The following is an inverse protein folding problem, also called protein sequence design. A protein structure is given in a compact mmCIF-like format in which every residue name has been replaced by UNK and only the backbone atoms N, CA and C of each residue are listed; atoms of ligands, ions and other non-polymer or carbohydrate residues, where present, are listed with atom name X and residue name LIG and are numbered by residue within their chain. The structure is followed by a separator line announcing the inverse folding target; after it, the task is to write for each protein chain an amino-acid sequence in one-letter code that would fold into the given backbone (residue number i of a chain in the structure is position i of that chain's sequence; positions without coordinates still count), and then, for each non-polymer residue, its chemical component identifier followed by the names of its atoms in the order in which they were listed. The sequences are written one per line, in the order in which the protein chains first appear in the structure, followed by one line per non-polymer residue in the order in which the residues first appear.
data_IF_008503038151
#
_entry.id   IF_008503038151
#
_cell.length_a   1.000
_cell.length_b   1.000
_cell.length_c   1.000
_cell.angle_alpha   90.00
_cell.angle_beta   90.00
_cell.angle_gamma   90.00
#
_symmetry.space_group_name_H-M   'P 1'
#
loop_
_entity.id
_entity.type
_entity.pdbx_description
1 polymer ?
#
# COMPACT_ATOMS: atom_id res chain seq x y z
N UNK A 1 14.86 0.50 -18.13
CA UNK A 1 14.59 1.42 -16.93
C UNK A 1 13.63 1.67 -15.95
N UNK A 2 12.68 0.81 -15.37
CA UNK A 2 11.17 0.99 -15.56
C UNK A 2 10.71 -0.14 -14.96
N UNK A 3 10.90 -0.41 -14.06
CA UNK A 3 10.73 -1.54 -12.90
C UNK A 3 10.36 -1.78 -11.40
N UNK A 4 9.17 -0.46 -10.81
CA UNK A 4 9.03 -0.44 -9.54
C UNK A 4 7.39 0.30 -9.97
N UNK A 5 6.56 -1.01 -9.03
CA UNK A 5 5.45 -0.47 -8.48
C UNK A 5 4.26 -1.69 -8.77
N UNK A 6 4.52 -2.30 -7.34
CA UNK A 6 3.15 -3.44 -7.16
C UNK A 6 2.75 -2.63 -5.56
N UNK A 7 1.88 -3.74 -4.49
CA UNK A 7 1.68 -3.63 -3.49
C UNK A 7 1.85 -2.62 -2.44
N UNK A 8 0.93 -1.32 -2.27
CA UNK A 8 0.92 -0.44 -1.32
C UNK A 8 0.89 0.03 0.13
N UNK A 9 -0.44 -1.11 0.46
CA UNK A 9 -0.68 -1.10 1.91
C UNK A 9 -0.03 -2.12 2.90
N UNK A 10 0.39 -3.18 2.37
CA UNK A 10 1.34 -4.11 3.39
C UNK A 10 2.92 -3.94 3.04
N UNK A 11 3.36 -3.09 2.03
CA UNK A 11 4.70 -3.17 1.32
C UNK A 11 5.77 -2.00 2.02
N UNK A 12 5.41 -1.16 3.16
CA UNK A 12 6.15 -0.59 3.68
C UNK A 12 6.93 -0.75 4.78
N UNK A 13 6.13 -1.41 5.60
CA UNK A 13 6.90 -2.03 6.64
C UNK A 13 8.15 -3.33 6.03
N UNK A 14 7.33 -4.02 5.12
CA UNK A 14 7.85 -5.17 4.42
C UNK A 14 8.79 -5.17 3.59
N UNK A 15 8.73 -4.12 3.27
CA UNK A 15 9.73 -3.51 2.36
C UNK A 15 11.01 -3.16 2.57
N UNK A 16 11.34 -2.03 3.80
CA UNK A 16 12.48 -1.82 4.18
C UNK A 16 13.44 -2.92 4.52
N UNK A 17 12.73 -4.27 5.41
CA UNK A 17 13.27 -5.29 5.11
C UNK A 17 13.82 -6.24 3.67
N UNK A 18 13.01 -6.24 2.96
CA UNK A 18 12.98 -7.32 1.67
C UNK A 18 13.75 -6.77 0.82
N UNK A 19 13.75 -4.94 0.50
CA UNK A 19 14.63 -4.75 -0.32
C UNK A 19 16.03 -4.37 -0.14
N UNK A 20 16.49 -4.74 0.56
CA UNK A 20 17.60 -5.14 1.74
C UNK A 20 18.59 -6.08 0.56
N UNK A 21 17.75 -7.30 1.15
CA UNK A 21 18.47 -8.52 0.50
C UNK A 21 18.67 -8.58 -1.07
N UNK A 22 17.80 -7.78 -1.74
CA UNK A 22 17.93 -7.89 -3.20
C UNK A 22 19.03 -6.90 -4.08
N UNK A 23 19.06 -5.93 -3.42
CA UNK A 23 19.85 -4.39 -3.67
C UNK A 23 21.23 -4.34 -3.31
N UNK A 24 21.88 -5.42 -2.90
CA UNK A 24 23.41 -5.38 -2.53
C UNK A 24 24.56 -6.16 -3.60
N UNK A 25 24.16 -4.91 -4.48
CA UNK A 25 25.37 -4.83 -5.05
C UNK A 25 25.64 -4.30 -6.49
N UNK A 26 25.08 -2.86 -6.39
CA UNK A 26 25.32 -2.28 -7.50
C UNK A 26 26.86 -0.57 -7.15
N UNK A 27 27.52 -0.95 -7.53
CA UNK A 27 28.82 0.34 -7.84
C UNK A 27 28.24 1.66 -7.91
N UNK A 28 28.57 2.65 -6.77
CA UNK A 28 28.07 3.91 -6.77
C UNK A 28 28.75 4.53 -7.98
N UNK A 29 27.96 5.04 -9.02
CA UNK A 29 28.59 5.95 -9.80
C UNK A 29 28.60 7.65 -8.99
N UNK A 30 29.66 8.43 -9.05
CA UNK A 30 30.24 9.53 -8.57
C UNK A 30 28.44 10.86 -8.79
N UNK A 31 28.37 11.51 -7.49
CA UNK A 31 27.13 12.18 -7.31
C UNK A 31 27.31 13.24 -8.05
N UNK A 32 26.43 13.60 -8.75
CA UNK A 32 26.10 15.22 -9.36
C UNK A 32 26.23 16.33 -8.02
N UNK A 33 26.84 17.31 -8.43
CA UNK A 33 26.51 18.69 -7.60
C UNK A 33 25.58 19.34 -6.99
N UNK A 34 25.24 19.58 -5.32
CA UNK A 34 24.18 19.40 -4.61
C UNK A 34 23.10 20.41 -5.68
N UNK A 35 21.98 20.24 -6.54
CA UNK A 35 21.38 20.89 -6.30
C UNK A 35 20.12 21.12 -5.10
N UNK A 36 20.29 22.64 -5.14
CA UNK A 36 19.32 23.28 -3.94
C UNK A 36 18.18 22.81 -4.23
N UNK A 37 17.44 21.51 -3.71
CA UNK A 37 16.60 21.62 -4.23
C UNK A 37 15.42 21.67 -2.90
N UNK A 38 14.14 22.21 -3.17
CA UNK A 38 13.05 22.57 -2.13
C UNK A 38 13.18 21.28 -1.48
N UNK A 39 12.99 21.49 -0.03
CA UNK A 39 12.73 20.25 1.04
C UNK A 39 11.62 19.60 0.57
N UNK A 40 11.78 18.88 0.25
CA UNK A 40 10.65 17.44 -0.09
C UNK A 40 9.53 17.43 1.09
N UNK A 41 8.86 17.47 1.35
CA UNK A 41 7.95 16.52 2.75
C UNK A 41 8.58 15.33 3.08
N UNK A 42 8.46 15.04 3.94
CA UNK A 42 8.77 13.73 4.54
C UNK A 42 8.09 12.66 4.13
N UNK A 43 8.82 11.70 3.59
CA UNK A 43 7.98 10.51 2.93
C UNK A 43 7.00 9.47 3.92
N UNK A 44 6.31 9.65 3.57
CA UNK A 44 5.65 8.44 4.94
C UNK A 44 5.71 7.18 4.98
N UNK A 45 5.44 6.53 6.04
CA UNK A 45 5.23 4.81 5.62
C UNK A 45 4.24 4.67 4.74
N UNK A 46 3.12 4.52 5.09
CA UNK A 46 2.05 4.45 4.16
C UNK A 46 2.11 5.77 2.58
N UNK A 47 1.05 5.07 2.12
CA UNK A 47 0.76 6.01 0.67
C UNK A 47 -0.76 5.34 0.59
N UNK A 48 -1.68 6.48 0.88
CA UNK A 48 -3.27 6.02 1.35
C UNK A 48 -3.83 6.49 -0.50
N UNK A 49 -2.88 6.62 -1.29
CA UNK A 49 -3.38 6.15 -2.74
C UNK A 49 -3.64 5.05 -3.35
N UNK A 50 -3.58 3.70 -2.04
CA UNK A 50 -4.20 2.70 -2.60
C UNK A 50 -5.71 3.18 -2.85
N UNK A 51 -6.54 3.52 -1.92
CA UNK A 51 -7.70 3.72 -1.79
C UNK A 51 -8.67 5.07 -1.86
N UNK A 52 -7.18 6.30 -1.81
CA UNK A 52 -7.90 7.28 -1.90
C UNK A 52 -7.56 7.98 -3.85
N UNK A 53 -7.73 6.92 -4.64
CA UNK A 53 -7.41 6.75 -5.96
C UNK A 53 -8.51 6.27 -6.61
N UNK A 54 -9.51 6.55 -7.40
CA UNK A 54 -10.75 5.57 -8.37
C UNK A 54 -10.40 6.20 -9.75
N UNK A 55 -10.10 5.24 -10.31
CA UNK A 55 -9.63 5.17 -11.68
C UNK A 55 -10.83 5.17 -12.70
N UNK A 56 -10.55 5.96 -13.66
CA UNK A 56 -11.24 6.33 -15.06
C UNK A 56 -11.00 5.54 -16.43
N UNK A 57 -11.93 5.01 -17.27
CA UNK A 57 -11.67 4.25 -17.57
C UNK A 57 -11.26 5.21 -19.42
N UNK A 58 -11.85 6.14 -19.59
CA UNK A 58 -12.23 7.48 -20.68
C UNK A 58 -11.00 8.09 -20.59
N UNK A 59 -10.63 9.16 -21.91
CA UNK A 59 -9.93 10.09 -21.60
C UNK A 59 -10.49 11.59 -20.99
N UNK A 60 -11.50 11.71 -21.23
CA UNK A 60 -12.45 12.78 -20.92
C UNK A 60 -13.52 12.13 -19.42
N UNK A 61 -13.41 13.35 -18.76
CA UNK A 61 -14.43 13.10 -16.80
C UNK A 61 -15.84 12.69 -17.52
N UNK A 62 -16.61 12.21 -17.36
CA UNK A 62 -18.04 11.63 -17.96
C UNK A 62 -18.90 12.75 -17.17
N UNK A 63 -19.79 13.42 -18.13
CA UNK A 63 -20.45 14.63 -18.09
C UNK A 63 -21.73 13.81 -17.11
N UNK A 64 -22.11 12.60 -16.68
CA UNK A 64 -22.92 12.05 -16.23
C UNK A 64 -23.01 11.30 -15.05
N UNK A 65 -23.23 11.11 -14.05
CA UNK A 65 -23.63 9.84 -12.96
C UNK A 65 -23.44 8.53 -13.41
N UNK A 66 -24.04 7.99 -14.53
CA UNK A 66 -23.99 7.01 -15.02
C UNK A 66 -23.35 6.16 -15.64
N UNK A 67 -22.63 7.59 -16.80
CA UNK A 67 -21.16 7.62 -17.51
C UNK A 67 -19.69 7.32 -16.37
N UNK A 68 -20.25 7.81 -15.40
CA UNK A 68 -18.84 7.95 -14.21
C UNK A 68 -18.96 6.64 -13.30
N UNK A 69 -20.35 6.16 -13.36
CA UNK A 69 -20.42 4.57 -13.12
C UNK A 69 -19.98 3.66 -13.84
N UNK A 70 -20.41 3.67 -14.65
CA UNK A 70 -19.62 2.79 -16.06
C UNK A 70 -18.12 3.09 -16.38
N UNK A 71 -17.97 3.92 -16.44
CA UNK A 71 -16.24 4.39 -16.48
C UNK A 71 -15.21 3.76 -15.37
N UNK A 72 -15.94 4.31 -14.11
CA UNK A 72 -15.50 3.51 -12.98
C UNK A 72 -14.66 1.75 -13.21
N UNK A 73 -16.34 1.09 -13.21
CA UNK A 73 -16.61 -0.28 -13.44
C UNK A 73 -15.58 -0.64 -14.56
N UNK A 74 -15.49 0.18 -16.34
CA UNK A 74 -14.58 -0.13 -16.99
C UNK A 74 -13.36 -0.31 -16.63
N UNK A 75 -12.98 0.59 -15.47
CA UNK A 75 -11.43 0.64 -15.27
C UNK A 75 -10.80 -0.28 -14.36
N UNK A 76 -11.69 -0.69 -13.49
CA UNK A 76 -11.86 -1.73 -12.33
C UNK A 76 -11.55 -3.20 -12.73
N UNK A 77 -12.36 -3.01 -13.87
CA UNK A 77 -12.11 -4.61 -14.47
C UNK A 77 -10.95 -5.15 -15.48
N UNK A 78 -10.54 -3.88 -15.69
CA UNK A 78 -8.74 -4.52 -15.78
C UNK A 78 -8.08 -4.47 -15.06
N UNK A 79 -7.72 -4.25 -13.71
CA UNK A 79 -7.32 -4.74 -12.01
C UNK A 79 -8.14 -5.80 -11.82
N UNK A 80 -9.15 -6.40 -11.97
CA UNK A 80 -9.96 -7.45 -11.34
C UNK A 80 -10.76 -8.10 -11.69
N UNK A 81 -11.15 -9.36 -11.40
CA UNK A 81 -12.23 -10.12 -11.96
C UNK A 81 -13.31 -10.12 -11.01
N UNK A 82 -14.32 -10.43 -11.76
CA UNK A 82 -15.74 -10.23 -10.65
C UNK A 82 -16.64 -11.46 -10.57
N UNK A 83 -17.28 -11.89 -9.77
CA UNK A 83 -18.27 -12.36 -10.30
C UNK A 83 -19.72 -11.58 -10.49
N UNK A 84 -19.74 -10.64 -10.31
CA UNK A 84 -21.05 -9.64 -10.44
C UNK A 84 -20.69 -8.19 -10.68
N UNK A 85 -20.15 -8.53 -11.78
CA UNK A 85 -19.66 -6.92 -11.95
C UNK A 85 -20.56 -5.33 -11.98
N UNK A 86 -21.80 -5.99 -12.21
CA UNK A 86 -23.37 -4.94 -12.13
C UNK A 86 -23.19 -3.91 -10.26
N UNK A 87 -22.95 -4.93 -9.72
CA UNK A 87 -22.74 -4.03 -8.42
C UNK A 87 -21.57 -3.41 -7.80
N UNK A 88 -20.83 -3.86 -8.61
CA UNK A 88 -19.09 -3.18 -8.52
C UNK A 88 -18.93 -1.72 -8.29
N UNK A 89 -19.83 -0.72 -8.99
CA UNK A 89 -20.24 0.96 -8.82
C UNK A 89 -21.28 1.35 -8.40
N UNK A 90 -22.08 1.87 -7.46
CA UNK A 90 -23.50 2.49 -7.73
C UNK A 90 -23.46 3.76 -6.88
N UNK A 91 -24.08 4.62 -7.44
CA UNK A 91 -24.33 6.07 -7.65
C UNK A 91 -26.04 6.36 -7.29
N UNK A 92 -26.18 6.83 -6.21
CA UNK A 92 -27.48 6.65 -5.86
C UNK A 92 -27.96 8.45 -5.23
N UNK A 93 -29.08 9.39 -6.07
CA UNK A 93 -29.13 10.31 -5.32
C UNK A 93 -28.18 11.45 -5.98
N UNK A 94 -28.43 12.61 -5.49
CA UNK A 94 -27.89 13.91 -6.02
C UNK A 94 -28.08 14.51 -7.68
N UNK A 95 -27.67 15.64 -7.40
CA UNK A 95 -27.16 16.20 -9.05
C UNK A 95 -26.04 15.81 -9.76
N UNK A 96 -25.41 15.55 -10.30
CA UNK A 96 -24.51 15.71 -10.82
C UNK A 96 -23.68 16.96 -11.40
N UNK A 97 -22.54 17.39 -10.75
CA UNK A 97 -21.79 16.62 -9.54
C UNK A 97 -21.48 16.63 -8.61
N UNK A 98 -23.33 16.93 -7.61
CA UNK A 98 -22.57 16.21 -6.04
C UNK A 98 -23.72 14.33 -6.32
N UNK A 99 -23.71 13.77 -5.91
CA UNK A 99 -23.80 12.44 -5.69
C UNK A 99 -24.21 12.27 -3.96
N UNK A 100 -25.23 11.63 -3.90
CA UNK A 100 -25.50 11.73 -2.32
C UNK A 100 -24.73 10.32 -1.72
N UNK A 101 -24.90 9.21 -2.32
CA UNK A 101 -23.99 7.92 -2.35
C UNK A 101 -23.09 7.52 -3.14
N UNK A 102 -22.07 7.21 -3.10
CA UNK A 102 -21.54 6.59 -3.95
C UNK A 102 -20.51 5.51 -3.54
N UNK A 103 -20.72 4.25 -3.81
CA UNK A 103 -20.50 2.64 -3.38
C UNK A 103 -19.53 2.32 -4.32
N UNK A 104 -18.53 1.52 -4.17
CA UNK A 104 -17.47 0.73 -4.68
C UNK A 104 -17.19 -0.33 -4.01
N UNK A 105 -18.06 -1.78 -4.23
CA UNK A 105 -18.08 -3.13 -3.99
C UNK A 105 -16.82 -3.79 -4.87
N UNK A 106 -15.72 -4.32 -4.02
CA UNK A 106 -14.83 -5.08 -4.71
C UNK A 106 -14.66 -6.50 -3.87
N UNK A 107 -15.70 -6.83 -3.07
CA UNK A 107 -16.11 -8.07 -2.24
C UNK A 107 -16.16 -9.05 -3.64
N UNK A 108 -15.47 -10.17 -2.82
CA UNK A 108 -14.79 -11.19 -3.75
C UNK A 108 -14.25 -11.44 -4.83
N UNK A 109 -13.93 -10.01 -5.37
CA UNK A 109 -12.93 -9.76 -6.59
C UNK A 109 -11.52 -10.48 -6.48
N UNK A 110 -10.98 -11.05 -7.52
CA UNK A 110 -9.74 -11.54 -7.79
C UNK A 110 -8.87 -10.52 -8.36
N UNK A 111 -7.71 -10.13 -7.95
CA UNK A 111 -6.89 -9.15 -8.26
C UNK A 111 -5.85 -9.96 -9.46
N UNK A 112 -5.99 -9.14 -10.88
CA UNK A 112 -5.40 -9.43 -11.92
C UNK A 112 -4.10 -9.46 -11.85
N UNK A 113 -3.09 -10.71 -11.73
CA UNK A 113 -1.83 -10.00 -11.72
C UNK A 113 -1.29 -9.51 -12.99
N UNK A 114 -0.10 -8.64 -12.44
CA UNK A 114 0.60 -7.28 -13.19
C UNK A 114 -0.49 -6.40 -13.64
N UNK A 115 -1.53 -6.04 -13.47
CA UNK A 115 -2.61 -5.41 -13.34
C UNK A 115 -1.65 -4.39 -13.48
N UNK A 116 -1.84 -3.23 -14.29
CA UNK A 116 -1.03 -1.82 -14.15
C UNK A 116 -2.04 -1.37 -13.28
N UNK A 117 -1.71 -0.25 -12.15
CA UNK A 117 -2.01 0.35 -11.25
C UNK A 117 -1.77 2.14 -11.71
N UNK A 118 -3.13 2.90 -11.73
CA UNK A 118 -3.03 4.22 -12.36
C UNK A 118 -1.37 5.22 -11.17
N UNK A 119 -0.71 5.48 -11.99
CA UNK A 119 0.02 6.06 -10.80
C UNK A 119 -0.44 7.92 -11.31
N UNK A 120 -0.41 8.44 -10.39
CA UNK A 120 -1.03 9.58 -10.34
C UNK A 120 0.19 10.64 -11.29
N UNK A 121 0.18 11.33 -11.72
CA UNK A 121 0.99 12.51 -12.58
C UNK A 121 0.96 13.53 -11.59
N UNK A 122 1.87 14.67 -11.94
CA UNK A 122 1.86 15.39 -11.04
C UNK A 122 0.85 16.43 -10.65
N UNK A 123 0.39 16.88 -9.53
CA UNK A 123 -1.01 17.32 -8.86
C UNK A 123 -0.85 18.48 -9.42
N UNK A 124 -1.93 18.95 -9.86
CA UNK A 124 -2.59 20.18 -10.09
C UNK A 124 -3.82 20.71 -9.61
N UNK A 125 -3.79 22.17 -9.76
CA UNK A 125 -5.01 22.73 -8.63
C UNK A 125 -6.17 22.08 -10.04
N UNK A 126 -7.26 21.27 -9.59
CA UNK A 126 -8.19 20.84 -10.28
C UNK A 126 -9.50 22.13 -10.15
N UNK A 127 -10.03 21.86 -11.26
CA UNK A 127 -10.50 22.67 -11.93
C UNK A 127 -12.34 21.85 -11.87
N UNK A 128 -12.05 20.65 -11.65
CA UNK A 128 -13.27 20.19 -11.94
C UNK A 128 -13.37 19.05 -10.89
N UNK A 129 -14.45 18.80 -9.74
CA UNK A 129 -14.61 17.96 -8.79
C UNK A 129 -15.47 17.55 -7.83
N UNK A 130 -15.90 16.63 -7.58
CA UNK A 130 -17.36 15.40 -7.45
C UNK A 130 -17.53 15.84 -6.21
N UNK A 131 -18.62 15.89 -5.63
CA UNK A 131 -19.27 15.49 -4.28
C UNK A 131 -19.84 14.65 -4.02
N UNK A 132 -19.45 14.03 -3.04
CA UNK A 132 -20.51 13.05 -2.25
C UNK A 132 -20.37 12.23 -1.07
N UNK A 133 -21.65 12.67 -0.56
CA UNK A 133 -22.48 13.10 0.77
C UNK A 133 -22.17 12.27 1.82
N UNK A 134 -22.06 10.83 1.20
CA UNK A 134 -21.75 9.31 1.74
C UNK A 134 -20.86 8.40 0.48
N UNK A 135 -19.66 8.21 0.80
CA UNK A 135 -18.68 7.44 0.14
C UNK A 135 -18.78 5.51 0.86
N UNK A 136 -18.79 5.23 -0.07
CA UNK A 136 -18.25 3.72 0.91
C UNK A 136 -17.54 2.78 -0.31
N UNK A 137 -16.20 2.25 0.19
CA UNK A 137 -15.61 0.80 -0.56
C UNK A 137 -15.05 -0.19 0.18
N UNK A 138 -15.76 -1.28 0.08
CA UNK A 138 -15.54 -2.88 0.73
C UNK A 138 -15.24 -3.89 -0.21
N UNK A 139 -14.71 -4.60 0.43
CA UNK A 139 -14.04 -5.52 -0.40
C UNK A 139 -13.50 -6.88 0.60
N UNK A 140 -14.45 -7.79 0.89
CA UNK A 140 -14.93 -9.17 1.50
C UNK A 140 -15.25 -10.26 0.59
N UNK A 141 -13.75 -11.39 0.56
CA UNK A 141 -12.72 -10.45 0.86
C UNK A 141 -12.29 -10.31 -0.40
N UNK A 142 -11.12 -9.22 -0.58
CA UNK A 142 -10.20 -9.28 -1.82
C UNK A 142 -9.19 -10.55 -2.25
N UNK A 143 -9.32 -11.01 -3.25
CA UNK A 143 -8.56 -12.00 -3.12
C UNK A 143 -7.42 -11.84 -4.16
N UNK A 144 -5.73 -12.74 -4.04
CA UNK A 144 -4.74 -12.91 -5.34
C UNK A 144 -4.75 -14.10 -5.56
N UNK A 145 -5.00 -14.13 -6.55
CA UNK A 145 -4.70 -15.52 -7.55
C UNK A 145 -3.12 -15.98 -7.66
N UNK A 146 -1.97 -15.19 -7.54
CA UNK A 146 -0.71 -15.50 -7.53
C UNK A 146 0.01 -16.10 -6.41
N UNK A 147 -0.67 -15.53 -5.07
CA UNK A 147 -0.50 -15.58 -3.20
C UNK A 147 -1.23 -16.79 -2.90
N UNK A 148 -2.52 -17.04 -3.79
CA UNK A 148 -3.83 -17.24 -3.05
C UNK A 148 -4.19 -16.93 -1.18
N UNK A 149 -4.08 -15.59 -1.39
CA UNK A 149 -4.14 -14.81 -0.22
C UNK A 149 -5.13 -14.13 -0.48
N UNK A 150 -5.66 -13.30 0.77
CA UNK A 150 -6.67 -12.64 1.20
C UNK A 150 -6.78 -11.25 2.09
N UNK A 151 -7.37 -10.71 1.63
CA UNK A 151 -7.40 -9.33 2.99
C UNK A 151 -8.97 -8.89 2.81
N UNK A 152 -9.57 -8.31 3.62
CA UNK A 152 -10.87 -7.41 4.20
C UNK A 152 -10.18 -6.15 4.07
N UNK A 153 -11.38 -5.04 3.34
CA UNK A 153 -10.77 -3.66 3.80
C UNK A 153 -12.29 -3.16 3.53
N UNK A 154 -12.36 -2.48 4.58
CA UNK A 154 -13.83 -1.44 4.16
C UNK A 154 -13.36 0.30 4.94
N UNK A 155 -13.78 0.84 3.77
CA UNK A 155 -13.64 2.33 3.41
C UNK A 155 -15.02 2.68 3.41
N UNK A 156 -15.44 3.75 4.68
CA UNK A 156 -16.33 5.03 4.87
C UNK A 156 -16.20 6.12 5.07
N UNK A 157 -16.74 7.27 4.25
CA UNK A 157 -16.04 8.71 4.62
C UNK A 157 -17.56 9.56 4.25
N UNK A 158 -17.50 10.55 5.00
CA UNK A 158 -18.98 11.70 4.62
C UNK A 158 -18.43 12.93 4.38
N UNK A 159 -19.15 14.04 3.33
CA UNK A 159 -18.64 14.75 3.15
C UNK A 159 -17.20 14.98 2.01
N UNK A 160 -17.31 13.49 1.40
CA UNK A 160 -15.80 13.50 0.28
C UNK A 160 -16.36 14.51 -1.12
N UNK A 161 -15.00 15.32 -1.32
CA UNK A 161 -14.93 15.60 -2.65
C UNK A 161 -13.85 15.27 -2.96
N UNK A 162 -13.92 14.92 -4.78
CA UNK A 162 -12.54 14.07 -5.40
C UNK A 162 -12.73 14.73 -6.48
N UNK A 163 -11.59 15.66 -6.37
CA UNK A 163 -10.34 16.25 -7.26
C UNK A 163 -10.52 14.90 -8.60
N UNK A 164 -10.91 16.03 -9.84
CA UNK A 164 -10.53 15.02 -11.02
C UNK A 164 -8.93 15.51 -11.18
N UNK A 165 -8.33 14.41 -11.22
CA UNK A 165 -6.45 14.34 -11.67
C UNK A 165 -6.53 13.66 -12.99
N UNK A 166 -4.87 13.62 -13.34
CA UNK A 166 -4.53 12.98 -14.39
C UNK A 166 -3.66 12.12 -14.06
N UNK A 167 -3.98 10.72 -14.57
CA UNK A 167 -2.37 9.71 -14.30
C UNK A 167 -1.05 10.19 -15.10
N UNK A 168 0.25 9.65 -15.29
CA UNK A 168 1.10 9.90 -15.79
C UNK A 168 0.73 9.82 -16.73
N UNK A 169 -0.18 8.44 -17.60
CA UNK A 169 -0.39 7.93 -18.50
C UNK A 169 -1.16 9.12 -19.42
N UNK A 170 -1.69 10.03 -18.64
CA UNK A 170 -2.51 11.61 -19.04
C UNK A 170 -4.30 10.93 -18.88
N UNK A 171 -4.82 9.50 -18.52
CA UNK A 171 -5.77 9.18 -18.11
C UNK A 171 -6.34 9.83 -16.96
N UNK A 172 -7.56 10.51 -17.07
CA UNK A 172 -8.19 10.97 -15.58
C UNK A 172 -8.59 9.97 -14.45
N UNK A 173 -8.34 10.42 -13.32
CA UNK A 173 -8.73 9.64 -11.96
C UNK A 173 -9.36 10.32 -11.43
N UNK A 174 -10.83 10.09 -10.39
CA UNK A 174 -10.64 10.58 -9.44
C UNK A 174 -9.58 10.81 -8.09
N UNK A 175 -9.53 11.91 -7.15
CA UNK A 175 -8.51 11.83 -6.50
C UNK A 175 -8.89 12.19 -4.63
N UNK A 176 -9.57 11.44 -3.95
CA UNK A 176 -10.11 12.25 -2.50
C UNK A 176 -9.27 13.30 -2.53
N UNK A 177 -9.66 14.77 -1.97
CA UNK A 177 -8.82 16.06 -1.87
C UNK A 177 -9.78 16.13 -0.85
N UNK A 178 -10.63 15.57 -0.04
CA UNK A 178 -11.16 16.21 1.20
C UNK A 178 -12.37 14.87 1.54
N UNK A 179 -12.25 14.97 2.74
CA UNK A 179 -13.18 13.88 3.56
C UNK A 179 -13.53 14.57 5.00
N UNK A 180 -14.66 14.89 5.43
CA UNK A 180 -14.95 15.57 6.59
C UNK A 180 -15.20 14.66 8.10
N UNK A 181 -15.43 13.03 7.35
CA UNK A 181 -15.12 11.82 8.39
C UNK A 181 -15.04 10.93 7.25
N UNK A 182 -13.87 10.11 7.87
CA UNK A 182 -14.28 8.43 7.66
C UNK A 182 -13.19 7.62 8.53
N UNK A 183 -13.57 6.64 7.97
CA UNK A 183 -12.67 5.18 8.99
C UNK A 183 -12.22 4.13 7.88
N UNK A 184 -11.33 3.53 8.00
CA UNK A 184 -11.05 2.14 7.58
C UNK A 184 -10.18 1.42 7.96
N UNK A 185 -11.33 0.48 7.75
CA UNK A 185 -10.91 -1.06 8.32
C UNK A 185 -9.89 -1.98 7.45
N UNK A 186 -9.04 -2.82 7.96
CA UNK A 186 -8.24 -3.80 7.01
C UNK A 186 -8.11 -4.72 8.31
N UNK A 187 -8.41 -5.56 7.49
CA UNK A 187 -7.93 -6.83 8.20
C UNK A 187 -7.63 -8.05 7.14
N UNK A 188 -6.78 -9.07 7.49
CA UNK A 188 -6.27 -10.33 6.90
C UNK A 188 -5.49 -11.61 7.69
N UNK A 189 -5.40 -12.63 7.20
CA UNK A 189 -4.65 -13.38 8.33
C UNK A 189 -3.05 -13.46 8.17
N UNK A 190 -1.79 -13.09 8.84
CA UNK A 190 -0.58 -13.40 8.69
C UNK A 190 -0.42 -14.30 8.26
N UNK A 191 -0.69 -15.79 7.91
CA UNK A 191 -0.28 -16.84 6.85
C UNK A 191 -0.45 -15.81 5.18
N UNK A 192 -1.56 -14.78 4.92
CA UNK A 192 -2.37 -14.18 3.95
C UNK A 192 -1.26 -13.42 3.23
N UNK A 193 -0.45 -12.26 4.44
CA UNK A 193 0.78 -12.07 4.42
C UNK A 193 2.13 -12.27 4.03
N UNK A 194 2.06 -13.75 4.66
CA UNK A 194 3.39 -14.71 4.47
C UNK A 194 3.25 -14.64 2.99
N UNK A 195 2.20 -15.56 2.34
CA UNK A 195 2.27 -15.78 1.02
C UNK A 195 2.30 -14.97 -0.15
N UNK A 196 1.76 -13.44 0.23
CA UNK A 196 1.95 -12.39 -0.40
C UNK A 196 3.38 -11.50 -0.53
N UNK A 197 3.48 -11.78 0.97
CA UNK A 197 4.99 -11.58 0.53
C UNK A 197 6.40 -12.45 -0.15
N UNK A 198 5.96 -13.67 -0.10
CA UNK A 198 6.95 -15.11 -0.31
C UNK A 198 6.48 -14.99 -1.77
N UNK A 199 5.53 -14.39 -2.66
CA UNK A 199 5.18 -14.51 -3.80
C UNK A 199 6.24 -13.29 -5.08
N UNK A 200 5.82 -11.91 -3.86
CA UNK A 200 6.41 -10.41 -4.32
C UNK A 200 7.98 -10.77 -4.14
N UNK A 201 8.65 -12.03 -2.97
CA UNK A 201 10.05 -11.93 -3.04
C UNK A 201 10.03 -13.10 -3.99
N UNK A 202 9.83 -14.07 -4.37
CA UNK A 202 9.87 -15.19 -5.22
C UNK A 202 10.43 -14.12 -6.89
N UNK A 203 9.29 -13.30 -7.10
CA UNK A 203 9.13 -12.14 -8.19
C UNK A 203 10.56 -11.01 -8.22
N UNK A 204 11.19 -10.93 -7.53
CA UNK A 204 12.31 -10.25 -7.20
C UNK A 204 13.36 -11.06 -7.39
N UNK A 205 13.82 -12.19 -6.23
CA UNK A 205 14.69 -13.15 -6.47
C UNK A 205 15.19 -13.80 -7.74
N UNK A 206 14.41 -14.13 -8.58
CA UNK A 206 13.90 -14.85 -9.69
C UNK A 206 15.26 -14.00 -10.74
N UNK A 207 15.60 -12.93 -10.45
CA UNK A 207 16.61 -12.27 -12.06
C UNK A 207 18.19 -12.87 -11.28
N UNK A 208 18.57 -13.40 -10.70
CA UNK A 208 19.91 -13.43 -9.57
C UNK A 208 20.24 -15.18 -8.94
N UNK A 209 21.06 -15.25 -8.58
CA UNK A 209 21.40 -16.72 -8.05
C UNK A 209 20.31 -16.70 -6.72
N UNK A 210 19.48 -15.63 -5.65
CA UNK A 210 19.00 -15.91 -4.91
C UNK A 210 17.51 -16.83 -4.81
N UNK A 211 16.89 -17.49 -4.41
CA UNK A 211 15.81 -18.12 -4.68
C UNK A 211 14.92 -18.06 -3.20
N UNK A 212 13.89 -17.66 -2.98
CA UNK A 212 13.30 -17.47 -1.50
C UNK A 212 12.58 -17.99 -1.16
N UNK A 213 12.87 -19.19 -0.51
CA UNK A 213 12.48 -20.81 -0.28
C UNK A 213 10.55 -20.41 1.06
N UNK A 214 11.11 -19.53 1.97
CA UNK A 214 9.75 -19.36 2.78
C UNK A 214 9.94 -17.86 3.06
N UNK A 215 9.04 -17.60 3.93
CA UNK A 215 9.00 -16.39 4.64
C UNK A 215 7.71 -16.63 5.82
N UNK A 216 8.42 -16.66 6.95
CA UNK A 216 7.39 -16.63 8.32
C UNK A 216 7.59 -15.02 9.09
N UNK A 217 6.29 -15.09 9.83
CA UNK A 217 5.88 -13.62 10.36
C UNK A 217 5.56 -13.67 11.58
N UNK A 218 5.63 -13.15 12.49
CA UNK A 218 5.35 -13.37 14.03
C UNK A 218 5.20 -11.86 14.16
N UNK A 219 3.59 -11.48 15.28
CA UNK A 219 3.58 -10.06 15.40
C UNK A 219 2.94 -10.31 16.69
N UNK A 220 3.32 -9.76 17.62
CA UNK A 220 2.58 -9.15 19.15
C UNK A 220 2.72 -7.90 19.01
N UNK A 221 1.14 -7.44 19.22
CA UNK A 221 0.80 -6.31 19.66
C UNK A 221 1.23 -5.96 21.42
N UNK A 222 1.83 -5.19 21.44
CA UNK A 222 2.09 -4.47 22.80
C UNK A 222 1.48 -3.42 23.30
N UNK A 223 0.71 -2.77 22.71
CA UNK A 223 -0.19 -1.78 22.98
C UNK A 223 -1.49 -1.23 21.64
N UNK A 224 -2.07 -0.46 21.58
CA UNK A 224 -2.98 -0.34 20.83
C UNK A 224 -2.40 0.35 19.97
N UNK A 225 -1.25 1.10 19.29
CA UNK A 225 -0.54 1.21 18.68
C UNK A 225 1.17 1.06 18.37
N UNK A 226 1.22 -0.19 18.94
CA UNK A 226 2.58 -0.87 19.61
C UNK A 226 2.88 -2.41 18.97
N UNK A 227 3.68 -3.08 17.91
CA UNK A 227 3.78 -4.17 17.59
C UNK A 227 5.11 -4.36 17.56
N UNK A 228 5.30 -5.44 18.32
CA UNK A 228 6.65 -6.57 18.13
C UNK A 228 6.65 -7.12 16.68
N UNK A 229 7.19 -6.94 16.10
CA UNK A 229 7.55 -7.85 14.66
C UNK A 229 8.78 -8.68 14.58
N UNK A 230 8.65 -9.95 14.21
CA UNK A 230 9.75 -10.94 14.15
C UNK A 230 9.54 -11.05 12.72
N UNK A 231 10.12 -11.72 11.72
CA UNK A 231 10.21 -12.33 10.21
C UNK A 231 11.78 -12.90 10.17
N UNK A 232 11.24 -14.31 9.40
CA UNK A 232 12.06 -15.39 9.13
C UNK A 232 12.00 -15.35 7.96
N UNK A 233 13.29 -15.12 7.31
CA UNK A 233 13.39 -15.31 5.68
C UNK A 233 14.23 -16.65 5.35
N UNK A 234 13.87 -18.11 4.83
CA UNK A 234 14.73 -18.67 4.39
C UNK A 234 15.11 -19.14 3.07
N UNK A 235 16.31 -18.79 2.06
CA UNK A 235 16.55 -18.67 1.05
C UNK A 235 17.86 -19.70 0.73
N UNK A 236 18.02 -20.13 -0.68
CA UNK A 236 18.86 -20.55 -1.19
C UNK A 236 19.89 -19.27 -1.85
N UNK A 237 21.29 -19.31 -2.03
CA UNK A 237 21.85 -19.25 -2.97
C UNK A 237 22.90 -19.77 -3.48
N UNK A 238 22.16 -20.37 -4.80
CA UNK A 238 22.72 -21.37 -5.95
C UNK A 238 22.30 -22.40 -5.19
N UNK A 239 22.91 -22.98 -4.73
CA UNK A 239 22.46 -24.40 -3.75
C UNK A 239 23.12 -24.34 -2.16
N UNK A 240 23.34 -23.03 -1.89
CA UNK A 240 23.99 -23.50 -0.21
C UNK A 240 22.83 -22.67 -0.18
N UNK A 241 22.05 -23.04 1.70
CA UNK A 241 20.92 -22.62 2.18
C UNK A 241 21.69 -21.24 3.14
N UNK A 242 20.58 -20.28 3.33
CA UNK A 242 20.87 -19.39 3.59
C UNK A 242 19.51 -18.67 4.89
N UNK A 243 19.43 -18.79 5.58
CA UNK A 243 18.50 -17.71 6.45
C UNK A 243 18.66 -16.81 7.12
N UNK A 244 17.76 -15.73 7.51
CA UNK A 244 17.76 -14.15 7.71
C UNK A 244 16.54 -14.18 8.96
N UNK A 245 16.91 -14.18 10.09
CA UNK A 245 16.11 -13.66 11.27
C UNK A 245 16.13 -12.22 11.32
N UNK A 246 14.56 -11.10 11.27
CA UNK A 246 14.59 -10.05 11.66
C UNK A 246 13.67 -9.74 12.66
N UNK A 247 14.21 -8.72 13.05
CA UNK A 247 13.67 -8.50 14.52
C UNK A 247 13.31 -6.90 14.22
N UNK A 248 11.70 -6.25 14.88
CA UNK A 248 11.76 -4.81 14.60
C UNK A 248 10.71 -5.00 15.77
N UNK A 249 10.51 -3.23 16.37
CA UNK A 249 9.63 -2.65 16.88
C UNK A 249 8.84 -1.70 16.31
N UNK A 250 7.33 -1.24 15.85
CA UNK A 250 7.14 0.07 15.40
C UNK A 250 5.89 0.52 16.87
N UNK A 251 6.29 1.75 16.80
CA UNK A 251 5.47 2.59 17.80
C UNK A 251 4.93 3.73 17.27
N UNK A 252 3.56 4.08 17.04
CA UNK A 252 2.40 5.46 16.46
C UNK A 252 2.28 6.31 17.79
N UNK A 253 2.80 7.56 17.82
CA UNK A 253 2.87 8.47 18.36
C UNK A 253 1.41 9.28 18.24
N UNK A 254 0.92 10.14 19.08
CA UNK A 254 0.15 10.88 18.93
C UNK A 254 -0.17 11.75 18.13
N UNK A 255 0.73 11.94 17.35
CA UNK A 255 1.25 12.92 16.15
C UNK A 255 1.12 12.12 14.95
N UNK A 256 0.14 10.63 15.16
CA UNK A 256 -0.06 9.78 13.80
C UNK A 256 1.36 9.72 13.01
N UNK A 257 2.76 9.40 13.77
CA UNK A 257 3.98 9.57 13.27
C UNK A 257 4.59 8.24 13.65
N UNK A 258 4.82 6.89 13.07
CA UNK A 258 5.16 5.66 13.72
C UNK A 258 7.30 5.72 13.50
N UNK A 259 7.93 5.29 14.49
CA UNK A 259 9.31 4.97 14.98
C UNK A 259 9.18 3.59 15.07
N UNK A 260 10.41 3.27 13.94
CA UNK A 260 10.78 1.70 13.93
C UNK A 260 12.00 2.11 15.03
N UNK A 261 11.84 0.74 15.91
CA UNK A 261 12.98 0.44 16.70
C UNK A 261 13.20 -0.54 16.83
N UNK A 262 14.65 -1.06 17.82
CA UNK A 262 15.43 -2.44 17.74
C UNK A 262 15.10 -2.81 16.21
N UNK A 263 15.31 -2.28 14.69
CA UNK A 263 15.61 -3.19 14.02
C UNK A 263 16.65 -3.52 13.37
N UNK A 264 16.91 -5.11 13.55
CA UNK A 264 18.17 -6.21 13.84
C UNK A 264 18.01 -7.18 12.64
N UNK A 265 18.82 -7.32 12.23
CA UNK A 265 19.00 -8.71 11.47
C UNK A 265 20.02 -9.90 12.15
N UNK A 266 19.68 -11.01 11.96
CA UNK A 266 21.01 -12.04 12.55
C UNK A 266 20.52 -13.03 11.26
N UNK A 267 21.76 -14.09 11.23
CA UNK A 267 22.00 -14.53 9.97
C UNK A 267 22.15 -15.97 10.70
N UNK A 268 21.38 -16.82 10.06
CA UNK A 268 21.10 -18.68 10.43
C UNK A 268 21.38 -19.18 8.99
N UNK A 269 21.79 -20.23 9.48
CA UNK A 269 22.67 -20.96 8.12
C UNK A 269 23.59 -20.84 7.96
N UNK A 270 24.01 -21.04 6.62
CA UNK A 270 26.10 -21.36 6.44
C UNK A 270 26.29 -19.80 5.63
N UNK A 271 25.41 -19.19 4.85
CA UNK A 271 26.01 -18.03 4.36
C UNK A 271 24.93 -16.87 5.00
N UNK A 272 24.06 -17.28 5.72
CA UNK A 272 22.95 -16.04 6.95
C UNK A 272 23.99 -15.06 7.48
N UNK A 273 25.41 -15.22 8.24
CA UNK A 273 25.98 -14.48 8.91
C UNK A 273 26.79 -13.34 7.81
N UNK A 274 27.17 -14.09 6.88
CA UNK A 274 28.04 -13.12 5.84
C UNK A 274 26.85 -12.27 5.25
N UNK A 275 25.71 -12.83 4.81
CA UNK A 275 24.32 -11.93 4.10
C UNK A 275 24.39 -10.97 5.20
N UNK A 276 24.33 -11.02 6.13
CA UNK A 276 23.61 -10.17 7.39
C UNK A 276 24.77 -9.23 7.96
N UNK A 277 26.15 -9.53 7.19
CA UNK A 277 27.01 -7.77 6.83
C UNK A 277 26.29 -6.76 6.24
N UNK A 278 26.19 -7.14 5.02
CA UNK A 278 25.78 -6.32 3.81
C UNK A 278 24.60 -5.83 4.25
N UNK A 279 23.56 -6.70 4.90
CA UNK A 279 22.28 -5.53 5.21
C UNK A 279 22.37 -4.56 6.00
N UNK A 280 22.77 -4.85 7.27
CA UNK A 280 22.94 -4.47 8.49
C UNK A 280 23.14 -2.72 8.25
N UNK A 281 24.04 -2.36 7.37
CA UNK A 281 23.84 -0.94 7.33
C UNK A 281 22.56 -0.38 6.53
N UNK A 282 22.29 -0.63 5.96
CA UNK A 282 20.86 -0.67 5.08
C UNK A 282 19.63 -0.61 6.12
N UNK A 283 19.78 -1.49 6.84
CA UNK A 283 18.68 -1.71 8.05
C UNK A 283 19.06 -0.75 9.08
N UNK A 284 20.22 -0.14 9.48
CA UNK A 284 20.80 0.89 10.07
C UNK A 284 20.11 2.20 9.85
N UNK A 285 19.53 2.72 8.62
CA UNK A 285 18.62 4.09 8.57
C UNK A 285 17.46 4.20 8.89
N UNK A 286 16.61 3.00 9.09
CA UNK A 286 15.38 2.72 9.69
C UNK A 286 15.33 2.84 10.65
N UNK A 287 15.80 2.21 11.88
CA UNK A 287 16.19 2.17 13.64
C UNK A 287 16.39 3.43 14.01
N UNK A 288 15.05 3.92 14.90
CA UNK A 288 15.08 4.55 15.23
C UNK A 288 14.20 5.98 14.39
N UNK A 289 14.14 5.52 13.59
CA UNK A 289 13.49 6.64 12.04
C UNK A 289 12.10 7.06 12.35
N UNK A 290 11.90 7.83 12.80
CA UNK A 290 10.60 8.63 12.70
C UNK A 290 10.13 9.01 11.25
N UNK A 291 8.80 8.68 11.17
CA UNK A 291 8.02 9.60 9.61
C UNK A 291 6.16 9.18 10.00
N UNK A 292 5.61 10.15 9.24
CA UNK A 292 4.10 9.80 9.36
C UNK A 292 4.34 8.63 8.92
N UNK A 293 2.97 8.13 9.70
CA UNK A 293 2.73 6.68 9.25
C UNK A 293 1.70 6.73 8.07
N UNK A 294 1.10 7.63 7.88
CA UNK A 294 0.17 7.61 6.26
C UNK A 294 0.41 9.04 5.73
N UNK A 295 -0.05 9.01 4.86
CA UNK A 295 0.52 10.32 3.98
C UNK A 295 -1.04 10.05 2.84
N UNK A 296 -2.14 11.32 2.67
CA UNK A 296 -2.94 11.15 1.83
C UNK A 296 -2.50 11.78 0.68
N UNK A 297 -3.16 11.64 -0.61
CA UNK A 297 -2.70 12.68 -1.64
C UNK A 297 -2.94 13.89 -1.77
N UNK A 298 -3.91 14.22 -1.01
CA UNK A 298 -3.95 15.80 -0.66
C UNK A 298 -3.93 15.85 0.69
N UNK A 299 -2.94 17.41 1.14
CA UNK A 299 -3.06 17.65 2.90
C UNK A 299 -3.84 18.12 3.29
N UNK A 300 -5.20 18.14 2.70
CA UNK A 300 -6.19 18.61 3.84
C UNK A 300 -7.09 17.55 4.81
N UNK A 301 -6.94 15.92 3.52
CA UNK A 301 -6.65 14.59 4.86
C UNK A 301 -6.14 14.31 5.79
N UNK A 302 -6.34 14.27 6.46
CA UNK A 302 -5.12 13.04 7.88
C UNK A 302 -5.62 12.49 8.33
N UNK A 303 -4.53 11.51 8.66
CA UNK A 303 -4.78 10.32 9.85
C UNK A 303 -5.21 11.36 11.24
N UNK A 304 -6.49 10.81 11.76
CA UNK A 304 -6.68 11.71 12.92
C UNK A 304 -6.25 10.30 13.86
N UNK A 305 -6.28 8.98 13.67
CA UNK A 305 -6.33 8.04 14.68
C UNK A 305 -6.10 6.56 13.74
N UNK A 306 -5.34 5.90 14.85
CA UNK A 306 -4.96 4.43 14.96
C UNK A 306 -5.29 3.17 15.44
N UNK A 307 -5.49 2.27 15.68
CA UNK A 307 -5.48 0.78 16.27
C UNK A 307 -4.93 -0.24 15.51
N UNK A 308 -4.08 -0.76 15.83
CA UNK A 308 -3.63 -2.03 15.57
C UNK A 308 -3.45 -3.38 16.50
N UNK A 309 -4.08 -4.68 16.33
CA UNK A 309 -4.27 -5.80 16.12
C UNK A 309 -3.69 -6.80 15.87
N UNK A 310 -2.27 -7.39 16.11
CA UNK A 310 -1.58 -8.57 15.43
C UNK A 310 -1.63 -9.73 16.48
N UNK A 311 -1.32 -10.83 15.80
CA UNK A 311 -0.99 -12.03 15.98
C UNK A 311 -0.90 -12.98 15.02
N UNK A 312 -2.46 -14.13 15.02
CA UNK A 312 -3.18 -14.70 14.08
C UNK A 312 -3.52 -13.91 12.84
N UNK A 313 -4.09 -12.89 13.34
CA UNK A 313 -4.74 -11.91 12.05
C UNK A 313 -4.47 -10.51 12.87
N UNK A 314 -4.36 -9.84 11.78
CA UNK A 314 -3.74 -8.61 11.73
C UNK A 314 -4.68 -7.81 11.34
N UNK A 315 -5.42 -6.80 12.25
CA UNK A 315 -6.32 -5.85 12.23
C UNK A 315 -5.78 -4.22 12.16
N UNK A 316 -6.36 -3.29 11.64
CA UNK A 316 -6.53 -1.98 11.28
C UNK A 316 -7.53 -1.19 11.43
N UNK A 317 -7.37 -0.29 11.98
CA UNK A 317 -8.34 0.33 12.17
C UNK A 317 -7.78 1.91 12.39
N UNK A 318 -8.30 2.97 11.27
CA UNK A 318 -7.97 3.92 11.50
C UNK A 318 -9.15 5.12 10.95
N UNK A 319 -8.75 5.94 11.35
CA UNK A 319 -9.92 7.40 11.56
C UNK A 319 -9.09 8.50 10.65
N UNK A 320 -9.88 8.63 9.71
CA UNK A 320 -9.05 10.06 8.64
C UNK A 320 -10.52 11.31 8.80
N UNK A 321 -9.78 12.07 8.01
CA UNK A 321 -10.54 13.33 7.98
C UNK A 321 -10.29 14.72 7.81
N UNK A 322 -10.47 15.95 8.03
CA UNK A 322 -9.99 16.87 8.27
C UNK A 322 -9.37 17.33 9.03
#
# INVERSE_FOLDING_TARGET
MEHRRWVSAGRTLSFALLAVVIGGCCAKKPAPPPVVLKPKPPEAWIKADAFCILPLSESVVPPTGGQLADSMLSAWIKAFTFPDAAKVVTLIGGRYPAIDVMRVDLSDAVAIPKAKRPSVGELKPSVQSLWVSDFSLVAEPLRSKESDSQANMQITASGVRFDVQKSKDGMPLLMMADAGSGTLHFDTLTRDLEKSMLTAAKERGSRGLVSVRNISLDFKSVGPRSIDAVMHVSTLVGFIPAGMKFTARVDIDDQMNATIYNLTAEGDEALGPLIVQFIRPSLAKYDGKTKPLMSFPNPEVKLKDVQISAGERITLDAVFGK
#
